data_IF_888016462386
#
_entry.id   IF_888016462386
#
_cell.length_a   1.000
_cell.length_b   1.000
_cell.length_c   1.000
_cell.angle_alpha   90.00
_cell.angle_beta   90.00
_cell.angle_gamma   90.00
#
_symmetry.space_group_name_H-M   'P 1'
#
loop_
_entity.id
_entity.type
_entity.pdbx_description
1 polymer ?
#
# COMPACT_ATOMS: atom_id res chain seq x y z
N UNK A 1 -20.96 10.42 -12.02
CA UNK A 1 -20.70 9.16 -10.66
C UNK A 1 -20.53 8.13 -11.73
N UNK A 2 -21.36 7.61 -12.78
CA UNK A 2 -21.49 6.37 -13.63
C UNK A 2 -20.30 6.29 -14.38
N UNK A 3 -19.95 7.24 -15.66
CA UNK A 3 -18.68 7.41 -16.03
C UNK A 3 -17.32 7.25 -15.36
N UNK A 4 -17.48 7.86 -14.68
CA UNK A 4 -15.90 7.89 -13.93
C UNK A 4 -15.89 6.55 -13.56
N UNK A 5 -16.80 6.26 -12.42
CA UNK A 5 -17.04 4.29 -12.43
C UNK A 5 -16.12 3.57 -13.50
N UNK A 6 -17.10 3.64 -14.85
CA UNK A 6 -16.56 3.24 -15.82
C UNK A 6 -15.10 3.56 -15.92
N UNK A 7 -14.85 4.62 -16.53
CA UNK A 7 -13.39 4.67 -16.33
C UNK A 7 -12.58 4.20 -15.76
N UNK A 8 -12.68 4.06 -14.05
CA UNK A 8 -11.53 3.63 -13.42
C UNK A 8 -11.51 2.09 -13.75
N UNK A 9 -12.71 1.41 -13.37
CA UNK A 9 -13.04 0.08 -14.26
C UNK A 9 -11.79 -0.11 -15.39
N UNK A 10 -11.93 0.21 -16.33
CA UNK A 10 -11.43 0.16 -18.00
C UNK A 10 -9.91 0.49 -17.59
N UNK A 11 -9.47 1.48 -16.37
CA UNK A 11 -8.22 1.31 -16.41
C UNK A 11 -7.49 0.44 -15.84
N UNK A 12 -7.94 0.14 -14.55
CA UNK A 12 -8.24 -0.96 -14.02
C UNK A 12 -7.81 -2.23 -15.09
N UNK A 13 -8.45 -2.41 -15.79
CA UNK A 13 -8.62 -3.60 -16.94
C UNK A 13 -7.55 -3.71 -17.73
N UNK A 14 -7.07 -2.40 -18.23
CA UNK A 14 -5.83 -2.24 -19.15
C UNK A 14 -4.57 -2.26 -18.54
N UNK A 15 -4.70 -1.57 -17.57
CA UNK A 15 -3.58 -1.65 -16.67
C UNK A 15 -2.97 -3.35 -16.21
N UNK A 16 -3.70 -4.51 -16.08
CA UNK A 16 -3.20 -5.50 -16.04
C UNK A 16 -2.34 -5.95 -17.21
N UNK A 17 -2.17 -5.53 -18.12
CA UNK A 17 -0.70 -5.86 -18.71
C UNK A 17 0.28 -4.52 -18.68
N UNK A 18 1.31 -5.10 -19.17
CA UNK A 18 2.79 -4.64 -19.30
C UNK A 18 2.64 -3.10 -20.61
N UNK A 19 2.22 -3.95 -21.63
CA UNK A 19 1.80 -2.55 -22.67
C UNK A 19 0.39 -1.94 -22.38
N UNK A 20 -0.58 -2.38 -21.56
CA UNK A 20 -1.62 -1.40 -21.25
C UNK A 20 -1.19 -0.48 -19.84
N UNK A 21 -0.28 -0.61 -19.27
CA UNK A 21 0.49 0.27 -17.97
C UNK A 21 1.50 1.65 -19.21
N UNK A 22 1.92 0.84 -19.56
CA UNK A 22 2.93 1.81 -20.85
C UNK A 22 1.78 2.69 -21.51
N UNK A 23 0.75 2.37 -21.47
CA UNK A 23 -0.43 3.50 -22.63
C UNK A 23 -1.08 4.35 -21.68
N UNK A 24 -0.97 3.61 -20.66
CA UNK A 24 -2.04 4.66 -19.51
C UNK A 24 -0.85 5.59 -18.73
N UNK A 25 0.19 5.20 -18.29
CA UNK A 25 1.40 6.32 -18.31
C UNK A 25 1.82 7.34 -19.13
N UNK A 26 1.63 7.02 -20.70
CA UNK A 26 1.48 8.16 -21.90
C UNK A 26 0.20 8.65 -21.39
N UNK A 27 -0.83 8.57 -20.95
CA UNK A 27 -2.27 9.18 -20.80
C UNK A 27 -2.25 9.81 -19.77
N UNK A 28 -1.17 9.81 -19.08
CA UNK A 28 -0.62 10.88 -17.37
C UNK A 28 -1.78 10.23 -15.95
N UNK A 29 -2.70 8.62 -16.65
CA UNK A 29 -3.95 8.17 -16.49
C UNK A 29 -3.74 8.01 -14.44
N UNK A 30 -2.30 8.22 -13.82
CA UNK A 30 -1.77 7.90 -12.03
C UNK A 30 -2.87 8.99 -11.07
N UNK A 31 -2.44 10.56 -11.73
CA UNK A 31 -2.52 11.52 -10.92
C UNK A 31 -4.34 11.53 -10.81
N UNK A 32 -4.98 11.91 -12.22
CA UNK A 32 -6.43 11.74 -12.15
C UNK A 32 -7.11 10.32 -11.13
N UNK A 33 -6.01 9.26 -11.00
CA UNK A 33 -6.84 8.14 -10.86
C UNK A 33 -6.99 8.38 -9.31
N UNK A 34 -5.85 8.62 -8.76
CA UNK A 34 -5.74 9.20 -7.52
C UNK A 34 -6.73 10.04 -6.67
N UNK A 35 -6.51 11.12 -7.52
CA UNK A 35 -7.63 12.16 -7.28
C UNK A 35 -8.40 11.69 -6.89
N UNK A 36 -9.25 10.74 -7.75
CA UNK A 36 -10.60 10.39 -7.98
C UNK A 36 -10.48 9.27 -6.14
N UNK A 37 -9.54 8.81 -6.07
CA UNK A 37 -9.09 8.02 -5.12
C UNK A 37 -9.60 8.47 -3.79
N UNK A 38 -8.68 9.64 -3.29
CA UNK A 38 -8.92 10.75 -2.68
C UNK A 38 -10.33 11.59 -2.62
N UNK A 39 -10.84 12.13 -3.41
CA UNK A 39 -12.32 12.65 -3.45
C UNK A 39 -13.50 12.28 -3.28
N UNK A 40 -13.57 10.56 -3.30
CA UNK A 40 -14.83 9.99 -3.32
C UNK A 40 -14.72 8.58 -2.04
N UNK A 41 -14.52 9.50 -1.03
CA UNK A 41 -13.94 8.18 0.11
C UNK A 41 -15.38 7.77 0.97
N UNK A 42 -16.69 8.10 0.33
CA UNK A 42 -17.76 7.52 0.68
C UNK A 42 -18.10 6.73 -0.55
N UNK A 43 -17.88 6.85 -1.54
CA UNK A 43 -18.29 5.62 -2.73
C UNK A 43 -16.66 5.06 -2.92
N UNK A 44 -16.93 3.71 -1.87
CA UNK A 44 -15.87 2.78 -1.94
C UNK A 44 -15.99 1.81 -2.94
N UNK A 45 -16.56 1.79 -3.88
CA UNK A 45 -17.04 0.90 -5.12
C UNK A 45 -15.79 1.80 -5.99
N UNK A 46 -16.12 2.84 -6.35
CA UNK A 46 -15.20 3.77 -7.12
C UNK A 46 -13.95 3.45 -6.39
N UNK A 47 -13.78 4.04 -5.53
CA UNK A 47 -12.20 4.06 -4.48
C UNK A 47 -11.73 2.91 -4.76
N UNK A 48 -12.22 1.29 -4.68
CA UNK A 48 -11.74 0.31 -4.96
C UNK A 48 -10.95 0.09 -6.11
N UNK A 49 -11.82 0.22 -7.54
CA UNK A 49 -11.25 0.63 -8.52
C UNK A 49 -10.17 1.45 -9.06
N UNK A 50 -9.85 2.65 -8.57
CA UNK A 50 -9.13 3.45 -8.65
C UNK A 50 -7.99 3.24 -7.96
N UNK A 51 -7.92 2.41 -6.51
CA UNK A 51 -6.60 1.84 -5.80
C UNK A 51 -6.27 1.05 -6.90
N UNK A 52 -7.32 0.04 -7.13
CA UNK A 52 -6.60 -1.29 -8.02
C UNK A 52 -5.41 -1.04 -9.35
N UNK A 53 -6.09 0.15 -9.93
CA UNK A 53 -5.42 0.87 -11.27
C UNK A 53 -4.38 1.77 -10.60
N UNK A 54 -4.54 2.21 -9.92
CA UNK A 54 -3.22 3.07 -9.19
C UNK A 54 -2.13 1.81 -8.74
N UNK A 55 -2.75 0.67 -8.02
CA UNK A 55 -1.67 -0.37 -7.32
C UNK A 55 -0.90 -0.91 -8.47
N UNK A 56 -1.39 -1.21 -9.90
CA UNK A 56 -0.86 -1.79 -11.43
C UNK A 56 0.24 -0.55 -11.75
N UNK A 57 -0.42 0.57 -11.83
CA UNK A 57 0.31 1.37 -12.11
C UNK A 57 1.54 1.86 -11.27
N UNK A 58 1.43 1.95 -10.20
CA UNK A 58 2.60 2.25 -9.46
C UNK A 58 3.88 1.05 -9.10
N UNK A 59 3.74 0.19 -9.54
CA UNK A 59 4.61 -1.20 -10.23
C UNK A 59 5.92 -0.01 -10.90
N UNK A 60 5.42 0.60 -12.05
CA UNK A 60 6.40 1.38 -12.62
C UNK A 60 7.04 3.05 -11.56
N UNK A 61 8.40 2.74 -11.90
CA UNK A 61 9.16 3.55 -11.19
C UNK A 61 8.40 5.08 -11.71
N UNK A 62 8.19 5.37 -13.13
CA UNK A 62 8.30 6.33 -13.60
C UNK A 62 6.52 7.32 -12.63
N UNK A 63 6.00 6.24 -12.38
CA UNK A 63 4.52 6.66 -12.15
C UNK A 63 4.73 6.70 -10.50
N UNK A 64 5.45 6.14 -9.54
CA UNK A 64 6.05 6.58 -8.45
C UNK A 64 6.71 8.03 -8.01
N UNK A 65 7.46 8.15 -9.09
CA UNK A 65 8.00 9.58 -9.36
C UNK A 65 7.11 10.78 -9.76
N UNK A 66 6.17 10.70 -10.54
CA UNK A 66 5.11 11.62 -11.45
C UNK A 66 4.41 11.89 -9.74
N UNK A 67 3.86 10.47 -8.85
CA UNK A 67 3.08 11.27 -8.46
C UNK A 67 3.45 11.76 -6.66
N UNK A 68 4.90 11.57 -7.01
CA UNK A 68 5.66 12.49 -5.81
C UNK A 68 6.04 13.92 -6.09
N UNK A 69 5.74 14.07 -7.43
CA UNK A 69 6.29 15.12 -8.06
C UNK A 69 5.90 16.52 -7.67
N UNK A 70 4.60 16.43 -7.02
CA UNK A 70 3.61 17.67 -6.66
C UNK A 70 3.55 16.87 -4.72
N UNK A 71 3.87 17.55 -3.80
CA UNK A 71 4.30 17.26 -2.45
C UNK A 71 2.58 17.27 -1.66
N UNK A 72 2.07 18.33 -2.41
CA UNK A 72 0.42 18.47 -1.76
C UNK A 72 -0.57 17.51 -2.60
N UNK A 73 -0.18 17.01 -3.38
CA UNK A 73 -0.80 15.72 -4.28
C UNK A 73 -0.55 14.26 -3.29
N UNK A 74 0.85 13.98 -2.94
CA UNK A 74 1.25 13.44 -2.73
C UNK A 74 0.90 12.94 -0.70
N UNK A 75 0.51 14.12 -0.02
CA UNK A 75 0.01 13.99 1.29
C UNK A 75 -1.17 13.81 1.00
N UNK A 76 -2.04 14.50 0.18
CA UNK A 76 -3.39 13.97 0.17
C UNK A 76 -3.68 12.80 -0.46
N UNK A 77 -2.94 12.15 -0.94
CA UNK A 77 -2.47 10.30 -1.67
C UNK A 77 -2.56 9.75 -0.30
N UNK A 78 -1.43 10.34 0.66
CA UNK A 78 -1.40 9.81 2.02
C UNK A 78 -2.61 9.38 2.78
N UNK A 79 -3.31 10.42 2.91
CA UNK A 79 -4.56 10.38 3.34
C UNK A 79 -5.54 9.40 3.11
N UNK A 80 -5.64 9.63 1.53
CA UNK A 80 -6.67 8.50 0.78
C UNK A 80 -6.02 7.48 1.07
N UNK A 81 -4.94 6.80 0.88
CA UNK A 81 -4.92 5.53 1.23
C UNK A 81 -4.50 5.22 2.69
N UNK A 82 -4.84 6.00 3.74
CA UNK A 82 -4.98 5.96 5.58
C UNK A 82 -6.31 4.82 5.03
N UNK A 83 -7.13 6.29 4.73
CA UNK A 83 -8.69 5.78 4.75
C UNK A 83 -9.13 4.32 3.99
N UNK A 84 -8.41 4.49 2.80
CA UNK A 84 -8.91 2.81 2.13
C UNK A 84 -8.16 1.91 2.64
N UNK A 85 -6.76 1.64 3.36
CA UNK A 85 -6.91 0.64 4.13
C UNK A 85 -7.50 0.16 5.23
N UNK A 86 -8.92 1.37 6.14
CA UNK A 86 -9.56 1.04 7.24
C UNK A 86 -10.51 1.23 6.63
N UNK A 87 -11.39 1.27 5.03
CA UNK A 87 -12.57 0.64 5.12
C UNK A 87 -13.34 -0.21 5.12
N UNK A 88 -13.94 -0.22 4.80
CA UNK A 88 -15.43 -1.30 5.63
C UNK A 88 -15.07 -2.13 4.09
N UNK A 89 -15.14 -1.84 3.15
CA UNK A 89 -14.86 -2.46 1.69
C UNK A 89 -13.80 -3.25 1.92
N UNK A 90 -13.56 -4.40 1.51
CA UNK A 90 -11.90 -5.19 1.68
C UNK A 90 -11.32 -4.93 0.24
N UNK A 91 -12.01 -4.94 -0.64
CA UNK A 91 -11.17 -4.22 -2.14
C UNK A 91 -10.72 -3.43 -1.78
N UNK A 92 -10.93 -1.77 -1.18
CA UNK A 92 -10.21 -0.56 -0.73
C UNK A 92 -9.47 -1.06 0.23
N UNK A 93 -9.42 -1.93 1.12
CA UNK A 93 -8.18 -2.85 2.05
C UNK A 93 -7.20 -3.00 1.73
N UNK A 94 -7.43 -3.95 0.81
CA UNK A 94 -6.77 -4.71 -0.22
C UNK A 94 -5.96 -4.17 -0.81
N UNK A 95 -6.77 -3.07 -2.04
CA UNK A 95 -6.14 -2.68 -2.94
C UNK A 95 -5.14 -1.15 -2.03
N UNK A 96 -5.41 -0.72 -1.22
CA UNK A 96 -4.83 0.30 -0.14
C UNK A 96 -3.50 -0.09 -0.25
N UNK A 97 -3.27 -1.53 0.78
CA UNK A 97 -2.20 -2.06 0.94
C UNK A 97 -1.89 -2.72 -0.04
N UNK A 98 -1.90 -2.76 -1.27
CA UNK A 98 -1.14 -2.59 -2.37
C UNK A 98 -0.38 -1.77 -2.77
N UNK A 99 -0.76 -0.54 -3.11
CA UNK A 99 -0.62 1.12 -3.38
C UNK A 99 0.35 0.95 -2.43
N UNK A 100 0.32 1.39 -1.02
CA UNK A 100 1.25 1.17 -0.09
C UNK A 100 2.50 0.63 -0.24
N UNK A 101 2.68 -0.60 -0.36
CA UNK A 101 3.59 -1.71 -0.45
C UNK A 101 4.09 -1.15 -1.68
N UNK A 102 3.28 -0.99 -2.56
CA UNK A 102 4.39 -0.62 -4.65
C UNK A 102 5.12 0.66 -4.13
N UNK A 103 4.36 1.83 -3.13
CA UNK A 103 4.96 3.14 -3.01
C UNK A 103 6.19 3.13 -2.62
N UNK A 104 6.07 2.15 -1.26
CA UNK A 104 7.72 2.00 -0.37
C UNK A 104 8.21 1.57 -0.57
N UNK A 105 8.54 0.57 -2.17
CA UNK A 105 9.26 0.47 -2.79
C UNK A 105 10.44 1.76 -2.80
N UNK A 106 9.76 2.44 -3.31
CA UNK A 106 10.76 3.93 -3.36
C UNK A 106 11.16 4.23 -2.30
N UNK A 107 12.25 5.05 -1.95
CA UNK A 107 12.89 5.57 -0.65
C UNK A 107 12.03 6.86 0.14
N UNK A 108 11.53 7.46 -1.22
CA UNK A 108 11.07 9.75 -0.43
C UNK A 108 9.39 8.72 -0.11
N UNK A 109 9.07 7.89 -0.85
CA UNK A 109 7.50 7.78 -0.64
C UNK A 109 7.86 7.12 0.76
N UNK A 110 8.57 5.84 0.93
CA UNK A 110 8.71 5.37 2.45
C UNK A 110 8.89 5.99 3.51
N UNK A 111 10.13 7.12 3.79
CA UNK A 111 10.08 8.46 4.55
C UNK A 111 8.71 8.78 4.52
N UNK A 112 8.06 9.07 3.86
CA UNK A 112 6.62 9.66 3.98
C UNK A 112 5.46 9.04 4.91
N UNK A 113 5.44 7.79 3.90
CA UNK A 113 4.38 6.91 4.22
C UNK A 113 4.66 6.60 6.00
N UNK A 114 5.99 6.10 6.19
CA UNK A 114 6.40 6.23 7.21
C UNK A 114 6.20 7.10 8.82
N UNK A 115 6.29 8.26 8.08
CA UNK A 115 5.65 9.17 8.91
C UNK A 115 4.69 9.41 9.24
N UNK A 116 3.33 8.82 8.64
CA UNK A 116 1.94 8.79 8.84
C UNK A 116 1.54 7.90 9.66
N UNK A 117 1.53 7.99 11.06
CA UNK A 117 0.94 7.21 11.98
C UNK A 117 -0.56 6.81 11.76
N UNK A 118 -1.48 7.04 10.79
CA UNK A 118 -2.60 6.35 10.16
C UNK A 118 -2.53 5.43 9.52
N UNK A 119 -1.56 5.19 8.61
CA UNK A 119 -0.75 4.59 7.89
C UNK A 119 -0.21 3.02 8.78
N UNK A 120 0.92 3.58 9.32
CA UNK A 120 1.19 2.08 10.32
C UNK A 120 0.44 1.50 11.07
N UNK A 121 -1.13 2.19 11.63
CA UNK A 121 -2.31 1.97 12.62
C UNK A 121 -3.02 0.97 11.34
N UNK A 122 -3.26 1.41 10.48
CA UNK A 122 -4.25 0.98 9.15
C UNK A 122 -3.76 -0.44 9.19
N UNK A 123 -1.98 -0.77 8.44
CA UNK A 123 -2.07 -2.15 7.79
C UNK A 123 -1.73 -2.77 9.26
N UNK A 124 -1.10 -2.19 10.79
CA UNK A 124 -0.92 -3.23 11.78
C UNK A 124 -2.69 -4.00 12.01
N UNK A 125 -3.32 -3.35 11.90
CA UNK A 125 -5.12 -4.03 11.68
C UNK A 125 -5.43 -4.57 10.62
N UNK A 126 -5.16 -4.36 9.37
CA UNK A 126 -4.95 -5.28 8.39
C UNK A 126 -4.46 -6.41 8.18
N UNK A 127 -3.31 -6.21 9.30
CA UNK A 127 -2.80 -7.83 9.65
C UNK A 127 -3.81 -8.88 10.11
N UNK A 128 -4.37 -8.70 10.92
CA UNK A 128 -5.69 -9.43 11.57
C UNK A 128 -6.51 -9.45 10.44
N UNK A 129 -7.03 -9.34 9.14
CA UNK A 129 -8.21 -9.01 8.27
C UNK A 129 -8.50 -10.79 8.25
N UNK A 130 -9.58 -11.21 7.87
CA UNK A 130 -9.82 -12.46 7.46
C UNK A 130 -9.50 -12.96 6.01
N UNK A 131 -9.47 -12.02 5.06
CA UNK A 131 -9.06 -12.09 4.23
C UNK A 131 -7.67 -12.13 3.31
N UNK A 132 -7.15 -13.58 2.91
CA UNK A 132 -5.91 -14.01 2.60
C UNK A 132 -5.26 -12.74 1.53
N UNK A 133 -6.04 -12.12 0.98
CA UNK A 133 -5.57 -11.36 -0.13
C UNK A 133 -4.73 -9.73 0.56
N UNK A 134 -6.03 -9.50 1.66
CA UNK A 134 -5.68 -8.27 2.16
C UNK A 134 -4.63 -8.63 2.97
N UNK A 135 -4.44 -9.94 3.76
CA UNK A 135 -3.29 -9.95 4.57
C UNK A 135 -1.62 -9.69 3.09
N UNK A 136 -1.91 -10.70 2.30
CA UNK A 136 -0.81 -10.81 1.49
C UNK A 136 -0.51 -9.41 1.28
N UNK A 137 -0.98 -8.73 0.81
CA UNK A 137 -1.01 -7.42 0.49
C UNK A 137 -0.15 -6.32 1.75
N UNK A 138 -0.72 -6.48 2.86
CA UNK A 138 -0.23 -5.64 4.26
C UNK A 138 0.86 -6.07 4.00
N UNK A 139 1.05 -7.45 4.76
CA UNK A 139 2.67 -7.98 4.87
C UNK A 139 3.41 -7.47 4.10
N UNK A 140 3.27 -7.56 2.87
CA UNK A 140 4.43 -7.02 1.73
C UNK A 140 4.51 -5.75 1.84
N UNK A 141 3.14 -4.78 2.46
CA UNK A 141 3.27 -3.31 2.69
C UNK A 141 4.45 -3.10 4.16
N UNK A 142 3.89 -3.60 4.88
CA UNK A 142 4.62 -3.81 6.37
C UNK A 142 6.08 -4.36 5.65
N UNK A 143 6.61 -5.19 4.68
CA UNK A 143 8.05 -5.78 4.85
C UNK A 143 8.68 -4.46 4.18
N UNK A 144 7.57 -3.82 3.31
CA UNK A 144 8.27 -2.62 2.86
C UNK A 144 9.00 -1.36 3.18
N UNK A 145 8.20 -1.11 4.23
CA UNK A 145 7.92 0.10 4.94
C UNK A 145 9.08 -0.07 6.30
N UNK A 146 9.12 -1.37 6.69
CA UNK A 146 9.65 -1.75 7.80
C UNK A 146 11.16 -1.53 7.84
N UNK A 147 11.24 -1.60 6.71
CA UNK A 147 13.41 -0.80 6.09
C UNK A 147 13.64 0.57 7.05
N UNK A 148 12.25 1.52 6.58
CA UNK A 148 12.55 2.57 7.49
C UNK A 148 12.59 2.95 9.04
N UNK A 149 13.64 3.42 9.85
CA UNK A 149 13.53 2.99 11.17
C UNK A 149 12.44 3.86 12.08
N UNK A 150 11.65 4.88 11.69
CA UNK A 150 10.40 5.44 12.25
C UNK A 150 9.15 4.12 12.30
N UNK A 151 9.34 3.31 10.74
CA UNK A 151 7.89 2.31 10.77
C UNK A 151 8.78 1.37 11.50
N UNK A 152 10.00 1.39 12.00
CA UNK A 152 10.27 0.00 12.64
C UNK A 152 9.93 0.00 14.12
N UNK A 153 10.00 1.12 14.61
CA UNK A 153 9.82 1.77 15.84
C UNK A 153 8.55 1.04 15.96
N UNK A 154 7.28 1.83 15.21
CA UNK A 154 6.32 2.28 15.39
C UNK A 154 5.35 0.75 15.16
N UNK A 155 5.97 -0.28 14.48
CA UNK A 155 5.53 -2.03 14.30
C UNK A 155 6.01 -2.23 15.51
N UNK A 156 7.07 -2.10 16.25
CA UNK A 156 7.67 -3.10 17.63
C UNK A 156 7.02 -2.62 18.79
N UNK A 157 6.33 -1.26 18.80
CA UNK A 157 5.92 -0.87 19.56
C UNK A 157 4.17 -1.59 19.69
N UNK A 158 3.71 -2.32 19.01
CA UNK A 158 2.89 -2.96 18.67
C UNK A 158 3.04 -4.41 18.57
N UNK A 159 2.96 -4.95 19.66
CA UNK A 159 3.40 -6.47 19.90
C UNK A 159 2.45 -7.72 19.38
N UNK A 160 0.96 -7.09 18.85
CA UNK A 160 -0.16 -7.52 17.67
C UNK A 160 1.00 -7.56 16.30
N UNK A 161 1.67 -6.70 15.64
CA UNK A 161 2.22 -6.91 14.68
C UNK A 161 3.36 -7.98 14.80
N UNK A 162 4.06 -8.29 16.12
CA UNK A 162 4.78 -9.16 16.11
C UNK A 162 4.21 -10.45 15.67
N UNK A 163 3.14 -11.00 16.85
CA UNK A 163 2.49 -12.12 16.64
C UNK A 163 1.67 -12.60 15.46
N UNK A 164 1.47 -11.78 14.48
CA UNK A 164 1.04 -11.92 13.32
C UNK A 164 1.58 -12.25 11.96
N UNK A 165 2.79 -11.39 12.42
CA UNK A 165 3.88 -11.69 11.30
C UNK A 165 4.80 -13.07 11.61
N UNK A 166 5.01 -13.52 12.56
CA UNK A 166 5.01 -14.89 13.14
C UNK A 166 4.07 -16.36 12.88
N UNK A 167 2.95 -15.62 12.95
CA UNK A 167 1.96 -16.59 12.29
C UNK A 167 2.13 -16.90 10.44
N UNK A 168 2.63 -15.86 10.27
CA UNK A 168 1.98 -16.01 8.34
C UNK A 168 3.32 -16.66 8.06
N UNK A 169 4.73 -16.85 8.95
CA UNK A 169 5.64 -18.28 8.80
C UNK A 169 5.35 -19.35 8.15
N UNK A 170 4.07 -19.91 8.76
CA UNK A 170 3.46 -20.89 8.30
C UNK A 170 2.18 -20.95 7.20
N UNK A 171 2.26 -19.83 6.50
CA UNK A 171 1.14 -19.78 5.47
C UNK A 171 1.15 -20.71 4.54
N UNK A 172 0.23 -21.18 4.20
CA UNK A 172 0.29 -22.20 2.87
C UNK A 172 0.69 -20.95 1.53
N UNK A 173 0.62 -20.14 1.72
CA UNK A 173 0.79 -19.09 0.49
C UNK A 173 2.48 -18.27 0.40
N UNK A 174 3.10 -19.00 -0.27
CA UNK A 174 4.55 -19.23 0.08
C UNK A 174 5.22 -17.27 -0.15
N UNK A 175 4.11 -16.60 -1.02
CA UNK A 175 4.89 -15.00 -1.21
C UNK A 175 4.41 -14.39 0.69
N UNK A 176 3.48 -14.87 0.61
CA UNK A 176 2.71 -14.27 2.08
C UNK A 176 4.10 -14.44 3.60
N UNK A 177 4.21 -16.15 3.50
CA UNK A 177 5.44 -16.77 4.31
C UNK A 177 6.71 -15.87 4.31
N UNK A 178 7.20 -15.52 2.99
CA UNK A 178 8.63 -14.96 2.79
C UNK A 178 8.37 -13.21 2.77
N UNK A 179 7.27 -12.95 2.61
CA UNK A 179 7.12 -11.54 2.85
C UNK A 179 7.14 -11.19 4.67
N UNK A 180 6.34 -12.17 5.11
CA UNK A 180 6.91 -12.49 6.68
C UNK A 180 8.29 -12.32 7.30
N UNK A 181 8.24 -13.13 6.65
CA UNK A 181 10.35 -13.40 6.95
C UNK A 181 10.97 -12.34 6.92
N UNK A 182 10.58 -11.40 5.84
CA UNK A 182 11.87 -10.32 5.77
C UNK A 182 11.06 -9.19 6.46
N UNK A 183 9.74 -9.06 6.70
CA UNK A 183 9.41 -7.98 7.60
C UNK A 183 10.06 -8.09 8.94
N UNK A 184 10.20 -9.53 9.40
CA UNK A 184 10.41 -10.08 10.63
C UNK A 184 12.09 -9.45 10.88
N UNK A 185 13.26 -9.54 10.12
CA UNK A 185 14.45 -9.46 9.89
C UNK A 185 14.49 -8.19 9.61
N UNK A 186 13.83 -7.07 8.72
CA UNK A 186 13.58 -5.72 8.84
C UNK A 186 13.31 -5.07 9.95
N UNK A 187 12.64 -6.05 10.95
CA UNK A 187 12.25 -5.58 12.56
C UNK A 187 13.27 -5.64 13.26
N UNK A 188 14.15 -6.76 13.20
CA UNK A 188 14.64 -7.23 14.60
C UNK A 188 16.43 -6.21 13.90
N UNK A 189 16.67 -5.74 12.34
CA UNK A 189 17.84 -5.25 12.50
C UNK A 189 18.01 -4.06 13.47
N UNK A 190 17.05 -3.66 13.92
CA UNK A 190 17.58 -2.32 14.66
C UNK A 190 17.53 -2.44 16.69
N UNK A 191 17.67 -4.26 16.62
CA UNK A 191 17.93 -3.78 17.94
C UNK A 191 19.54 -4.14 17.87
N UNK A 192 20.42 -4.53 16.94
CA UNK A 192 21.64 -4.32 16.87
C UNK A 192 22.22 -3.23 17.41
N UNK A 193 21.58 -2.01 17.09
CA UNK A 193 22.39 -0.65 17.51
C UNK A 193 22.11 0.05 18.98
N UNK A 194 21.70 -0.64 19.39
CA UNK A 194 21.37 -0.23 21.09
C UNK A 194 22.21 -0.68 22.19
N UNK A 195 23.15 -1.95 22.05
CA UNK A 195 23.78 -2.56 22.47
C UNK A 195 25.63 -2.38 21.97
N UNK A 196 25.72 -1.35 22.45
CA UNK A 196 27.49 -0.88 22.42
C UNK A 196 27.44 0.53 23.10
#
# INVERSE_FOLDING_TARGET
GEGVLEACVAVALVSATAIGREQLVRLEAARPLARVAVGNRRDTVLVQWAMLGLGSLTLLTQVRCDLLAVEEEASELIKGLADAITSVNEGCCCYGCLVVGNLAVDSRWRVMLAADSSIIKGLGSMLRSNSERVQRHCVGAVRNLAVDDNAKRLFTNDRSVHAMLKSFLDSEDSITARHARHAIENLQSSQLLVEN
#
